data_IF_675988583199
#
_entry.id   IF_675988583199
#
_cell.length_a   1.000
_cell.length_b   1.000
_cell.length_c   1.000
_cell.angle_alpha   90.00
_cell.angle_beta   90.00
_cell.angle_gamma   90.00
#
_symmetry.space_group_name_H-M   'P 1'
#
loop_
_entity.id
_entity.type
_entity.pdbx_description
1 polymer ?
#
# COMPACT_ATOMS: atom_id res chain seq x y z
N UNK A 1 1.73 -24.73 -25.49
CA UNK A 1 2.08 -23.62 -24.65
C UNK A 1 0.59 -22.28 -24.68
N UNK A 2 -0.32 -22.76 -23.63
CA UNK A 2 -1.34 -22.23 -23.45
C UNK A 2 -0.98 -20.86 -22.35
N UNK A 3 -1.65 -19.56 -22.86
CA UNK A 3 -1.53 -18.24 -22.07
C UNK A 3 -2.75 -18.29 -21.42
N UNK A 4 -2.46 -19.01 -19.55
CA UNK A 4 -3.81 -18.65 -19.40
C UNK A 4 -4.38 -17.07 -19.00
N UNK A 5 -5.05 -16.97 -19.91
CA UNK A 5 -6.03 -15.33 -20.11
C UNK A 5 -6.76 -15.63 -18.54
N UNK A 6 -6.01 -15.16 -17.65
CA UNK A 6 -7.04 -14.72 -16.57
C UNK A 6 -8.29 -13.76 -16.58
N UNK A 7 -9.39 -14.30 -16.73
CA UNK A 7 -10.85 -14.21 -17.15
C UNK A 7 -11.45 -13.44 -15.79
N UNK A 8 -11.49 -12.03 -16.16
CA UNK A 8 -11.69 -11.69 -15.03
C UNK A 8 -13.18 -11.44 -14.89
N UNK A 9 -14.02 -11.85 -13.46
CA UNK A 9 -15.67 -12.11 -14.56
C UNK A 9 -16.18 -11.11 -14.63
N UNK A 10 -17.17 -11.10 -15.45
CA UNK A 10 -18.02 -9.81 -16.16
C UNK A 10 -18.60 -8.95 -15.27
N UNK A 11 -18.11 -8.10 -15.32
CA UNK A 11 -18.45 -6.81 -14.71
C UNK A 11 -19.84 -6.12 -15.46
N UNK A 12 -20.90 -6.24 -14.85
CA UNK A 12 -22.27 -5.74 -15.23
C UNK A 12 -21.75 -4.22 -15.62
N UNK A 13 -21.86 -3.73 -16.92
CA UNK A 13 -22.08 -2.23 -17.87
C UNK A 13 -22.72 -1.11 -16.70
N UNK A 14 -21.94 -0.63 -15.73
CA UNK A 14 -22.05 0.37 -15.01
C UNK A 14 -21.12 0.95 -14.41
N UNK A 15 -20.14 0.38 -13.71
CA UNK A 15 -19.70 0.49 -12.39
C UNK A 15 -17.86 1.24 -13.05
N UNK A 16 -17.74 2.13 -13.33
CA UNK A 16 -16.40 2.90 -13.77
C UNK A 16 -15.80 2.82 -12.56
N UNK A 17 -14.64 2.20 -13.56
CA UNK A 17 -13.38 2.10 -12.69
C UNK A 17 -12.75 3.35 -12.21
N UNK A 18 -12.70 3.40 -11.06
CA UNK A 18 -11.97 4.39 -10.39
C UNK A 18 -10.17 4.74 -11.16
N UNK A 19 -9.59 5.92 -11.23
CA UNK A 19 -8.45 6.37 -12.23
C UNK A 19 -7.54 6.64 -10.71
N UNK A 20 -5.92 6.16 -11.21
CA UNK A 20 -5.19 6.36 -10.15
C UNK A 20 -3.53 6.63 -10.40
N UNK A 21 -3.47 7.83 -10.21
CA UNK A 21 -1.70 8.23 -10.58
C UNK A 21 -0.78 7.46 -9.82
N UNK A 22 0.61 6.88 -9.59
CA UNK A 22 0.93 5.85 -9.17
C UNK A 22 2.59 6.66 -9.39
N UNK A 23 3.33 6.11 -9.19
CA UNK A 23 5.05 6.19 -9.06
C UNK A 23 5.49 5.49 -10.19
N UNK A 24 5.99 5.45 -11.44
CA UNK A 24 6.77 4.69 -12.40
C UNK A 24 7.84 4.34 -11.74
N UNK A 25 8.60 3.30 -11.99
CA UNK A 25 10.16 3.21 -11.77
C UNK A 25 11.09 3.81 -12.28
N UNK A 26 12.36 4.24 -11.89
CA UNK A 26 12.83 5.03 -12.23
C UNK A 26 13.64 4.69 -13.47
N UNK A 27 13.68 5.52 -14.68
CA UNK A 27 14.17 4.62 -15.83
C UNK A 27 13.64 3.45 -16.63
N UNK A 28 12.51 3.35 -16.10
CA UNK A 28 11.23 2.00 -16.61
C UNK A 28 9.69 2.38 -16.46
N UNK A 29 10.05 3.51 -17.36
CA UNK A 29 8.45 4.24 -17.19
C UNK A 29 6.76 3.52 -16.88
N UNK A 30 7.21 2.28 -17.90
CA UNK A 30 6.19 1.47 -17.83
C UNK A 30 6.05 -0.03 -16.99
N UNK A 31 6.72 0.45 -15.94
CA UNK A 31 6.79 -0.09 -14.47
C UNK A 31 6.57 0.06 -13.50
N UNK A 32 5.79 -0.24 -12.50
CA UNK A 32 5.91 0.83 -10.97
C UNK A 32 6.80 0.44 -10.43
N UNK A 33 7.29 1.99 -9.50
CA UNK A 33 7.70 2.63 -8.98
C UNK A 33 7.54 2.01 -7.47
N UNK A 34 8.98 2.67 -6.83
CA UNK A 34 9.26 2.50 -5.43
C UNK A 34 8.40 3.48 -4.67
N UNK A 35 7.26 3.30 -4.30
CA UNK A 35 6.50 4.22 -3.35
C UNK A 35 5.50 3.85 -2.68
N UNK A 36 5.79 3.47 -1.11
CA UNK A 36 5.13 3.42 -0.36
C UNK A 36 3.86 3.46 0.17
N UNK A 37 3.54 5.13 -0.34
CA UNK A 37 2.15 5.24 -0.07
C UNK A 37 1.33 4.99 -0.87
N UNK A 38 1.92 4.87 -2.40
CA UNK A 38 1.11 4.58 -3.67
C UNK A 38 0.72 2.82 -3.62
N UNK A 39 1.90 1.64 -2.76
CA UNK A 39 1.56 0.42 -2.29
C UNK A 39 0.74 0.44 -1.74
N UNK A 40 0.55 1.85 -0.23
CA UNK A 40 -0.91 1.33 0.28
C UNK A 40 -1.89 1.64 -0.19
N UNK A 41 -2.11 2.43 -1.07
CA UNK A 41 -3.53 2.70 -1.93
C UNK A 41 -3.81 1.44 -2.41
N UNK A 42 -2.91 0.69 -3.56
CA UNK A 42 -3.01 -0.40 -4.25
C UNK A 42 -3.82 -1.60 -3.96
N UNK A 43 -2.47 -1.84 -2.37
CA UNK A 43 -3.18 -2.66 -1.33
C UNK A 43 -4.58 -2.84 -1.15
N UNK A 44 -5.01 -1.65 -0.68
CA UNK A 44 -6.51 -1.40 0.24
C UNK A 44 -7.40 -1.58 -1.18
N UNK A 45 -7.12 -1.34 -2.26
CA UNK A 45 -7.88 -1.27 -3.54
C UNK A 45 -7.96 -2.86 -4.08
N UNK A 46 -7.04 -3.89 -3.96
CA UNK A 46 -6.66 -5.07 -4.44
C UNK A 46 -7.41 -6.03 -3.36
N UNK A 47 -7.19 -5.59 -1.81
CA UNK A 47 -7.95 -6.59 -0.99
C UNK A 47 -9.19 -6.34 -1.43
N UNK A 48 -9.73 -4.79 -1.30
CA UNK A 48 -11.16 -4.71 -1.49
C UNK A 48 -12.11 -4.82 -2.60
N UNK A 49 -11.14 -5.04 -3.90
CA UNK A 49 -11.81 -5.72 -5.09
C UNK A 49 -11.93 -4.74 -6.11
N UNK A 50 -11.92 -3.58 -6.02
CA UNK A 50 -12.39 -2.62 -6.46
C UNK A 50 -11.55 -2.28 -7.61
N UNK A 51 -11.95 -2.14 -8.92
CA UNK A 51 -11.36 -2.37 -9.91
C UNK A 51 -11.17 -0.84 -10.17
N UNK A 52 -9.65 -0.69 -10.94
CA UNK A 52 -9.12 0.99 -11.08
C UNK A 52 -8.30 1.06 -12.63
N UNK A 53 -8.08 1.71 -13.21
CA UNK A 53 -7.02 2.01 -14.25
C UNK A 53 -5.79 2.88 -13.16
N UNK A 54 -4.88 2.08 -13.63
CA UNK A 54 -3.26 2.81 -13.40
C UNK A 54 -2.86 3.77 -14.24
N UNK A 55 -2.42 4.57 -13.88
CA UNK A 55 -1.20 5.81 -15.11
C UNK A 55 -0.02 5.92 -14.00
N UNK A 56 1.12 5.23 -14.62
CA UNK A 56 2.31 5.49 -14.48
C UNK A 56 2.82 6.27 -14.32
N UNK A 57 3.42 7.87 -13.34
CA UNK A 57 3.73 8.92 -13.73
C UNK A 57 5.24 8.81 -13.16
N UNK A 58 6.38 9.08 -14.33
CA UNK A 58 7.46 9.72 -13.96
C UNK A 58 7.45 11.08 -13.09
N UNK A 59 7.91 11.26 -12.34
CA UNK A 59 8.39 11.97 -11.06
C UNK A 59 9.68 12.48 -11.24
N UNK A 60 10.38 12.46 -12.24
CA UNK A 60 11.75 12.97 -12.60
C UNK A 60 11.33 13.63 -13.83
N UNK A 61 10.29 13.79 -14.94
CA UNK A 61 9.95 14.74 -16.13
C UNK A 61 8.01 14.14 -16.12
N UNK A 62 8.14 14.87 -14.91
CA UNK A 62 5.94 15.03 -14.68
C UNK A 62 5.42 15.70 -16.16
N UNK A 63 4.19 15.02 -16.25
CA UNK A 63 3.54 15.16 -17.84
C UNK A 63 2.77 16.29 -17.22
N UNK A 64 2.35 17.19 -18.10
CA UNK A 64 1.80 18.13 -18.49
C UNK A 64 0.44 18.35 -17.48
N UNK A 65 -0.42 17.07 -17.96
CA UNK A 65 -1.69 16.59 -17.55
C UNK A 65 -2.23 16.35 -16.01
N UNK A 66 -0.55 15.94 -15.69
CA UNK A 66 -0.47 15.41 -14.13
C UNK A 66 -0.34 16.87 -13.54
N UNK A 67 0.33 17.57 -13.85
CA UNK A 67 0.65 19.06 -13.08
C UNK A 67 -0.73 19.84 -13.16
N UNK A 68 -1.79 19.58 -14.18
CA UNK A 68 -3.01 20.22 -14.30
C UNK A 68 -4.14 19.86 -13.15
N UNK A 69 -3.75 18.46 -12.52
CA UNK A 69 -4.79 17.61 -11.79
C UNK A 69 -4.18 17.67 -10.39
N UNK A 70 -2.86 17.54 -9.95
CA UNK A 70 -2.13 17.48 -8.81
C UNK A 70 -0.81 18.31 -9.42
N UNK A 71 -1.19 19.63 -8.96
CA UNK A 71 -0.39 21.23 -9.11
C UNK A 71 1.04 20.93 -8.00
N UNK A 72 0.66 20.00 -6.80
CA UNK A 72 1.72 19.44 -5.91
C UNK A 72 3.31 18.66 -6.49
N UNK A 73 2.28 17.58 -7.71
CA UNK A 73 3.25 16.67 -8.40
C UNK A 73 3.77 15.71 -7.46
N UNK A 74 2.98 15.39 -6.30
CA UNK A 74 2.76 14.08 -5.68
C UNK A 74 2.17 12.57 -6.13
N UNK A 75 2.42 11.75 -5.96
CA UNK A 75 1.69 10.62 -5.73
C UNK A 75 1.42 9.71 -4.60
N UNK A 76 0.37 9.41 -4.15
CA UNK A 76 -0.68 8.63 -5.07
C UNK A 76 -1.82 9.64 -5.28
N UNK A 77 -2.42 9.96 -6.06
CA UNK A 77 -3.55 10.10 -6.52
C UNK A 77 -4.83 9.72 -7.05
N UNK A 78 -5.72 9.90 -6.55
CA UNK A 78 -6.72 8.78 -6.98
C UNK A 78 -8.25 9.78 -7.55
N UNK A 79 -8.94 9.71 -8.35
CA UNK A 79 -10.32 10.23 -9.05
C UNK A 79 -11.36 9.35 -8.71
N UNK A 80 -12.40 10.44 -7.34
CA UNK A 80 -13.48 9.72 -7.29
C UNK A 80 -14.52 10.67 -7.61
N UNK A 81 -15.60 10.30 -8.19
CA UNK A 81 -17.05 11.22 -8.71
C UNK A 81 -16.20 12.64 -8.85
N UNK A 82 -14.91 12.05 -10.53
CA UNK A 82 -14.67 12.93 -10.97
C UNK A 82 -13.69 14.04 -10.74
N UNK A 83 -13.35 14.47 -9.25
CA UNK A 83 -12.13 14.56 -8.17
C UNK A 83 -11.78 14.23 -7.80
N UNK A 84 -9.96 14.75 -8.17
CA UNK A 84 -9.31 13.94 -7.70
C UNK A 84 -8.53 14.43 -6.22
N UNK A 85 -8.09 13.07 -5.38
CA UNK A 85 -7.60 13.80 -4.30
C UNK A 85 -6.21 12.68 -3.84
N UNK A 86 -5.63 14.12 -3.64
CA UNK A 86 -4.22 13.46 -3.01
C UNK A 86 -4.06 12.79 -1.48
N UNK A 87 -3.05 12.74 -0.87
CA UNK A 87 -2.78 12.14 0.62
C UNK A 87 -3.53 10.69 0.44
N UNK A 88 -2.24 9.75 0.87
CA UNK A 88 -3.03 8.12 0.66
C UNK A 88 -3.88 7.91 1.93
N UNK A 89 -3.18 8.72 3.00
CA UNK A 89 -4.02 8.62 4.48
C UNK A 89 -5.64 8.68 4.27
N UNK A 90 -6.11 10.09 3.48
CA UNK A 90 -7.03 10.65 2.58
C UNK A 90 -7.73 9.49 1.90
N UNK A 91 -7.15 8.94 0.67
CA UNK A 91 -7.67 7.77 -0.49
C UNK A 91 -7.95 7.14 0.65
N UNK A 92 -6.94 6.19 1.33
CA UNK A 92 -7.75 4.99 1.94
C UNK A 92 -8.97 5.64 2.96
N UNK A 93 -8.53 6.18 3.30
CA UNK A 93 -10.59 6.64 4.18
C UNK A 93 -11.60 6.71 3.47
N UNK A 94 -11.58 7.30 2.59
CA UNK A 94 -12.12 7.15 1.33
C UNK A 94 -12.48 6.22 0.79
N UNK A 95 -11.69 5.41 0.46
CA UNK A 95 -11.98 4.05 0.15
C UNK A 95 -12.85 3.38 0.58
N UNK A 96 -12.13 3.13 2.13
CA UNK A 96 -12.82 2.33 3.24
C UNK A 96 -14.15 2.80 3.39
N UNK A 97 -14.78 4.22 3.43
CA UNK A 97 -16.19 4.51 3.19
C UNK A 97 -16.96 4.29 2.25
N UNK A 98 -16.39 4.23 1.60
CA UNK A 98 -17.36 3.69 0.36
C UNK A 98 -17.23 2.17 -0.02
N UNK A 99 -16.42 1.90 0.52
CA UNK A 99 -16.11 0.21 -0.14
C UNK A 99 -16.18 -0.82 1.24
N UNK A 100 -16.98 -0.81 2.24
CA UNK A 100 -17.12 -0.69 3.86
C UNK A 100 -16.47 -2.62 4.16
N UNK A 101 -16.46 -3.21 2.75
CA UNK A 101 -16.25 -4.43 3.30
C UNK A 101 -15.50 -5.44 2.25
N UNK A 102 -13.86 -5.86 2.44
CA UNK A 102 -13.53 -6.07 4.04
C UNK A 102 -13.70 -4.70 4.48
N UNK A 103 -13.62 -5.05 6.05
CA UNK A 103 -13.37 -3.45 6.55
C UNK A 103 -11.47 -3.78 6.48
N UNK A 104 -10.95 -2.46 6.62
CA UNK A 104 -9.44 -2.41 6.66
C UNK A 104 -9.18 -1.63 7.43
N UNK A 105 -10.19 -1.01 8.72
CA UNK A 105 -9.62 -0.10 9.75
C UNK A 105 -9.02 -1.11 10.46
N UNK A 106 -7.76 -0.57 10.91
CA UNK A 106 -6.85 -1.37 12.41
C UNK A 106 -7.86 -0.69 13.72
N UNK A 107 -8.04 -1.40 14.53
CA UNK A 107 -8.88 -1.18 15.91
C UNK A 107 -7.54 -0.40 16.51
N UNK A 108 -8.38 0.60 17.08
CA UNK A 108 -7.60 1.81 18.04
C UNK A 108 -6.65 1.19 18.74
N UNK A 109 -6.56 0.52 19.65
CA UNK A 109 -5.83 -0.24 20.43
C UNK A 109 -4.29 -1.20 19.84
N UNK A 110 -4.91 -1.55 18.76
CA UNK A 110 -3.56 -1.81 17.35
C UNK A 110 -2.63 -0.89 16.99
N UNK A 111 -3.68 0.49 16.40
CA UNK A 111 -3.28 1.23 15.50
C UNK A 111 -1.61 2.25 15.63
N UNK A 112 -1.19 2.34 17.28
CA UNK A 112 0.01 2.71 17.75
C UNK A 112 1.04 1.84 17.32
N UNK A 113 1.12 0.89 17.49
CA UNK A 113 1.64 -0.23 17.36
C UNK A 113 2.77 -0.65 16.08
N UNK A 114 3.96 -0.03 15.98
CA UNK A 114 4.59 0.21 14.84
C UNK A 114 4.70 1.68 13.75
N UNK A 115 3.67 2.39 14.28
CA UNK A 115 3.60 4.00 13.92
C UNK A 115 4.72 4.15 13.35
N UNK A 116 5.88 4.19 14.49
CA UNK A 116 7.38 4.77 14.23
C UNK A 116 8.69 4.24 13.98
N UNK A 117 7.86 2.69 13.24
CA UNK A 117 8.58 1.80 12.13
C UNK A 117 9.35 2.38 10.95
N UNK A 118 8.28 3.21 10.28
CA UNK A 118 8.28 3.70 8.97
C UNK A 118 9.38 4.95 9.14
N UNK A 119 9.20 5.80 10.15
CA UNK A 119 10.47 7.05 10.57
C UNK A 119 11.64 6.33 10.84
N UNK A 120 11.21 5.34 11.95
CA UNK A 120 12.78 5.09 12.13
C UNK A 120 14.05 4.51 11.08
N UNK A 121 13.19 3.50 10.08
CA UNK A 121 13.65 2.64 9.07
C UNK A 121 14.04 3.56 7.85
N UNK A 122 13.22 4.75 7.83
CA UNK A 122 14.13 6.26 6.60
C UNK A 122 15.22 7.20 7.31
N UNK A 123 14.75 6.77 8.59
CA UNK A 123 16.21 7.70 9.54
C UNK A 123 17.48 6.40 9.29
N UNK A 124 17.43 5.37 9.65
CA UNK A 124 18.51 4.58 9.71
C UNK A 124 18.67 4.50 8.18
N UNK A 125 18.15 4.69 7.15
CA UNK A 125 18.54 4.32 5.78
C UNK A 125 19.33 5.29 5.38
N UNK A 126 18.78 6.58 5.74
CA UNK A 126 19.55 7.97 5.43
C UNK A 126 20.47 8.66 6.48
N UNK A 127 21.14 7.61 7.54
CA UNK A 127 22.28 7.82 8.53
C UNK A 127 23.73 7.70 7.17
N UNK A 128 24.41 8.30 7.50
CA UNK A 128 25.43 8.11 7.39
C UNK A 128 27.22 7.74 8.00
N UNK A 129 26.48 7.14 9.22
CA UNK A 129 27.46 7.02 10.39
C UNK A 129 26.83 5.94 11.22
N UNK A 130 27.28 4.58 11.24
CA UNK A 130 27.16 3.29 12.19
C UNK A 130 26.78 3.76 13.40
N UNK A 131 27.18 4.54 13.85
CA UNK A 131 26.96 4.73 15.43
C UNK A 131 26.29 5.79 15.70
N UNK A 132 25.40 6.55 14.88
CA UNK A 132 24.21 7.41 15.30
C UNK A 132 23.48 6.93 16.03
N UNK A 133 23.07 5.36 16.43
CA UNK A 133 22.13 4.73 17.15
C UNK A 133 20.84 4.97 16.05
N UNK A 134 20.80 5.11 14.93
CA UNK A 134 19.74 4.89 14.30
C UNK A 134 19.00 3.30 13.85
N UNK A 135 20.16 2.60 14.13
CA UNK A 135 20.19 1.02 13.37
C UNK A 135 19.21 0.17 15.34
N UNK A 136 19.81 1.32 15.90
CA UNK A 136 19.37 0.43 17.38
C UNK A 136 17.90 0.94 18.00
N UNK A 137 17.59 2.32 17.35
CA UNK A 137 16.12 2.72 17.18
C UNK A 137 15.59 2.46 16.50
N UNK A 138 15.40 1.48 15.10
CA UNK A 138 15.17 0.87 14.57
C UNK A 138 14.86 -0.62 15.15
N UNK A 139 15.35 -1.08 15.30
CA UNK A 139 15.33 -2.74 16.30
C UNK A 139 14.66 -2.10 17.20
N UNK A 140 14.65 -1.59 18.31
CA UNK A 140 13.63 -1.56 19.32
C UNK A 140 12.54 -1.48 18.64
N UNK A 141 11.65 -0.36 17.64
CA UNK A 141 10.62 -0.14 17.27
C UNK A 141 10.18 -1.74 16.95
N UNK A 142 11.37 -2.34 15.73
CA UNK A 142 10.75 -4.00 15.14
C UNK A 142 10.33 -5.02 16.32
N UNK A 143 11.29 -4.99 17.54
CA UNK A 143 11.40 -5.62 18.37
C UNK A 143 9.58 -5.40 19.25
N UNK A 144 9.73 -4.07 20.09
CA UNK A 144 8.08 -3.72 20.12
C UNK A 144 6.80 -4.32 19.59
N UNK A 145 6.83 -4.48 18.27
CA UNK A 145 5.93 -4.71 17.15
C UNK A 145 6.13 -6.35 17.35
N UNK A 146 7.45 -6.96 16.89
CA UNK A 146 7.37 -8.44 17.35
C UNK A 146 6.91 -9.05 18.76
N UNK A 147 7.03 -8.01 20.14
CA UNK A 147 6.60 -9.10 21.01
C UNK A 147 5.11 -8.84 21.33
N UNK A 148 4.65 -7.57 20.76
CA UNK A 148 2.89 -7.26 20.32
C UNK A 148 2.57 -8.43 19.38
N UNK A 149 3.20 -8.91 18.75
CA UNK A 149 2.47 -10.10 17.63
C UNK A 149 2.58 -11.32 18.32
N UNK A 150 3.47 -11.58 18.80
CA UNK A 150 3.70 -13.01 19.89
C UNK A 150 2.41 -12.79 20.44
N UNK A 151 2.42 -11.87 21.37
CA UNK A 151 1.13 -11.68 22.47
C UNK A 151 0.09 -11.68 22.02
N UNK A 152 -0.14 -11.11 20.96
CA UNK A 152 -1.68 -11.26 19.82
C UNK A 152 -1.64 -12.35 18.98
N UNK A 153 -0.96 -13.10 18.77
CA UNK A 153 -0.93 -13.97 17.79
C UNK A 153 -2.44 -14.81 17.63
N UNK A 154 -3.39 -14.62 18.73
CA UNK A 154 -4.49 -15.45 18.31
C UNK A 154 -5.86 -14.34 18.41
N UNK A 155 -5.46 -13.04 17.93
CA UNK A 155 -5.95 -12.23 17.57
C UNK A 155 -5.95 -11.60 16.05
N UNK A 156 -4.52 -11.81 15.56
CA UNK A 156 -4.74 -11.90 13.95
C UNK A 156 -5.38 -12.93 13.39
N UNK A 157 -5.81 -12.89 12.83
CA UNK A 157 -6.54 -14.13 11.13
C UNK A 157 -5.78 -14.11 10.36
N UNK A 158 -4.81 -14.51 10.16
CA UNK A 158 -4.49 -14.79 8.53
C UNK A 158 -6.12 -15.36 7.76
N UNK A 159 -6.62 -14.34 7.26
CA UNK A 159 -7.21 -14.85 6.21
C UNK A 159 -6.54 -15.03 4.77
N UNK A 160 -5.88 -15.62 4.81
CA UNK A 160 -5.80 -16.27 3.35
C UNK A 160 -6.33 -16.85 2.39
N UNK A 161 -6.30 -16.03 0.90
CA UNK A 161 -7.36 -16.16 0.31
C UNK A 161 -7.49 -17.50 -0.85
N UNK A 162 -6.39 -18.23 -0.13
CA UNK A 162 -6.65 -19.57 -0.35
C UNK A 162 -7.11 -20.83 0.83
N UNK A 163 -8.01 -20.23 1.79
CA UNK A 163 -8.21 -21.67 2.78
C UNK A 163 -7.79 -21.03 3.42
N UNK A 164 -8.98 -21.68 4.71
CA UNK A 164 -7.77 -21.23 6.28
C UNK A 164 -7.13 -22.75 6.93
N UNK A 165 -5.60 -22.13 6.35
CA UNK A 165 -4.95 -22.72 7.69
C UNK A 165 -4.33 -22.02 8.11
N UNK A 166 -4.09 -22.70 9.45
CA UNK A 166 -2.92 -21.56 10.25
C UNK A 166 -1.73 -20.89 10.32
N UNK A 167 -1.50 -19.55 10.89
CA UNK A 167 -0.69 -19.02 10.78
C UNK A 167 0.96 -19.88 10.52
N UNK A 168 1.34 -19.42 9.28
CA UNK A 168 2.42 -20.46 8.89
C UNK A 168 3.47 -19.84 9.58
N UNK A 169 4.63 -21.29 9.32
CA UNK A 169 5.62 -21.03 10.52
C UNK A 169 6.79 -19.89 9.77
N UNK A 170 7.57 -19.26 10.63
CA UNK A 170 8.54 -18.03 10.09
C UNK A 170 9.17 -18.44 9.04
N UNK A 171 9.49 -19.80 8.61
CA UNK A 171 10.32 -20.30 7.66
C UNK A 171 9.98 -19.84 6.25
N UNK A 172 8.55 -19.47 5.92
CA UNK A 172 7.81 -19.43 4.76
C UNK A 172 8.35 -18.20 3.86
N UNK A 173 9.06 -18.45 3.41
CA UNK A 173 9.74 -16.97 2.24
C UNK A 173 8.15 -16.42 1.58
N UNK A 174 8.15 -15.34 1.52
CA UNK A 174 7.04 -14.91 1.20
C UNK A 174 7.35 -14.63 -0.66
N UNK A 175 6.31 -15.30 -1.26
CA UNK A 175 6.76 -15.88 -2.75
C UNK A 175 6.53 -14.28 -3.40
N UNK A 176 7.48 -13.63 -3.60
CA UNK A 176 7.24 -12.36 -4.56
C UNK A 176 7.95 -12.72 -5.53
#
# INVERSE_FOLDING_TARGET
>A
MEKDHFLLPNLSQGEMALEICVKAAAGAPDVLGDCPFCQRVLLTLEEKKVPYKLHLVNLSDKPQWFLEISPEGKVPVVKFDDKWVADSDVIVGIVEDKYPEPSLKTPPELASVGSKIFGAFITFFKSKHVSDGSEQALVNELTALDEHLKGHAKDYRYRSSFGTEAVPSPDRSWPF
#
